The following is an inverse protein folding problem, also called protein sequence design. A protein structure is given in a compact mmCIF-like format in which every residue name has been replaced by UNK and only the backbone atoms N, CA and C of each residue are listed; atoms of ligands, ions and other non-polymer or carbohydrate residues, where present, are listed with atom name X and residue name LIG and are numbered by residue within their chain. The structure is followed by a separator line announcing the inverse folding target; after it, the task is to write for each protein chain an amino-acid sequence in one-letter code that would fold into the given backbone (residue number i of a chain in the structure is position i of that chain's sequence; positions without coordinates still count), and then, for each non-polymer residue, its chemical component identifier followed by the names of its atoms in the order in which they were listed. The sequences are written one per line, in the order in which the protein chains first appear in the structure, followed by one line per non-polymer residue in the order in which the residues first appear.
data_IF_657837473676
#
_entry.id   IF_657837473676
#
_cell.length_a   1.000
_cell.length_b   1.000
_cell.length_c   1.000
_cell.angle_alpha   90.00
_cell.angle_beta   90.00
_cell.angle_gamma   90.00
#
_symmetry.space_group_name_H-M   'P 1'
#
loop_
_entity.id
_entity.type
_entity.pdbx_description
1 polymer ?
#
# COMPACT_ATOMS: atom_id res chain seq x y z
N UNK A 1 -23.17 -2.76 7.60
CA UNK A 1 -22.43 -3.82 6.10
C UNK A 1 -21.00 -3.58 6.32
N UNK A 2 -20.18 -4.39 6.16
CA UNK A 2 -18.99 -4.43 6.17
C UNK A 2 -18.81 -4.42 4.77
N UNK A 3 -18.45 -3.41 4.08
CA UNK A 3 -18.27 -3.09 2.81
C UNK A 3 -17.02 -4.08 2.14
N UNK A 4 -17.08 -4.50 0.65
CA UNK A 4 -16.06 -5.46 0.02
C UNK A 4 -14.68 -4.38 0.13
N UNK A 5 -14.18 -4.89 0.87
CA UNK A 5 -12.58 -4.26 1.38
C UNK A 5 -11.38 -4.72 0.27
N UNK A 6 -11.60 -5.74 -0.85
CA UNK A 6 -10.66 -6.15 -1.83
C UNK A 6 -10.61 -5.03 -2.96
N UNK A 7 -9.43 -4.85 -3.50
CA UNK A 7 -9.36 -3.90 -4.22
C UNK A 7 -8.94 -4.56 -5.68
N UNK A 8 -9.50 -4.67 -7.12
CA UNK A 8 -9.19 -5.39 -8.05
C UNK A 8 -8.38 -4.24 -9.10
N UNK A 9 -6.63 -4.35 -8.72
CA UNK A 9 -5.62 -3.49 -9.12
C UNK A 9 -4.87 -4.74 -10.14
N UNK A 10 -4.99 -4.35 -11.38
CA UNK A 10 -4.45 -5.41 -12.27
C UNK A 10 -3.12 -5.68 -12.36
N UNK A 11 -2.38 -7.01 -11.96
CA UNK A 11 -0.60 -7.15 -11.48
C UNK A 11 -0.48 -7.08 -10.07
N UNK A 12 -1.52 -6.65 -9.22
CA UNK A 12 -1.18 -6.68 -7.53
C UNK A 12 -2.25 -7.17 -7.03
N UNK A 13 -1.83 -8.21 -6.39
CA UNK A 13 -2.48 -9.11 -5.52
C UNK A 13 -2.63 -8.51 -3.90
N UNK A 14 -3.26 -9.13 -3.37
CA UNK A 14 -3.74 -9.29 -2.00
C UNK A 14 -4.05 -7.28 -1.83
N UNK A 15 -4.49 -6.65 -2.70
CA UNK A 15 -5.14 -5.55 -2.67
C UNK A 15 -6.47 -5.32 -1.57
N UNK A 16 -5.30 -4.50 -0.76
CA UNK A 16 -7.04 -4.17 0.31
C UNK A 16 -7.21 -3.33 1.08
N UNK A 17 -8.19 -2.11 0.71
CA UNK A 17 -8.61 -1.11 1.77
C UNK A 17 -8.59 -1.39 3.22
N UNK A 18 -7.74 -0.70 3.80
CA UNK A 18 -8.24 -1.13 5.50
C UNK A 18 -9.06 -0.15 6.14
N UNK A 19 -9.76 0.57 5.23
CA UNK A 19 -10.90 1.66 6.26
C UNK A 19 -12.43 0.47 7.19
N UNK A 20 -12.84 1.48 7.69
CA UNK A 20 -13.44 0.95 8.75
C UNK A 20 -13.02 -0.32 9.63
N UNK A 21 -11.67 -0.59 9.90
CA UNK A 21 -10.84 -1.86 10.63
C UNK A 21 -10.67 -1.02 12.25
N UNK A 22 -10.92 -1.25 13.22
CA UNK A 22 -10.88 -0.84 14.50
C UNK A 22 -9.52 -1.17 14.70
N UNK A 23 -8.98 0.08 15.63
CA UNK A 23 -7.28 0.01 16.06
C UNK A 23 -7.69 -0.67 17.18
N UNK A 24 -6.53 -0.28 17.78
CA UNK A 24 -6.89 -0.81 19.54
C UNK A 24 -7.21 -0.35 20.42
N UNK A 25 -7.60 1.57 20.35
CA UNK A 25 -8.42 1.89 20.96
C UNK A 25 -10.09 2.00 20.44
N UNK A 26 -10.43 1.22 19.49
CA UNK A 26 -11.57 0.93 19.18
C UNK A 26 -12.27 1.82 18.14
N UNK A 27 -11.22 2.81 17.60
CA UNK A 27 -11.53 3.84 16.34
C UNK A 27 -11.01 3.29 14.94
N UNK A 28 -12.27 3.85 13.99
CA UNK A 28 -12.04 3.17 12.99
C UNK A 28 -11.46 4.07 12.47
N UNK A 29 -10.17 3.15 11.35
CA UNK A 29 -9.70 3.56 10.25
C UNK A 29 -10.67 4.38 8.88
N UNK A 30 -9.93 5.42 8.57
CA UNK A 30 -10.28 5.81 7.61
C UNK A 30 -10.37 5.73 6.38
N UNK A 31 -11.47 5.43 5.49
CA UNK A 31 -11.67 4.63 4.34
C UNK A 31 -10.57 5.50 3.24
N UNK A 32 -10.23 4.68 2.00
CA UNK A 32 -9.28 5.31 1.23
C UNK A 32 -7.77 6.28 1.77
N UNK A 33 -7.49 5.80 2.93
CA UNK A 33 -6.36 6.30 3.28
C UNK A 33 -5.67 5.63 3.52
N UNK A 34 -5.43 3.78 4.09
CA UNK A 34 -4.70 3.23 3.92
C UNK A 34 -5.05 1.52 3.00
N UNK A 35 -4.12 1.45 2.00
CA UNK A 35 -4.43 0.18 1.42
C UNK A 35 -2.96 -0.62 1.23
N UNK A 36 -3.26 -1.69 1.83
CA UNK A 36 -2.56 -2.63 1.82
C UNK A 36 -2.03 -3.51 0.49
N UNK A 37 -1.00 -4.34 0.17
CA UNK A 37 -0.90 -4.63 -0.75
C UNK A 37 0.35 -5.79 -0.91
N UNK A 38 0.45 -6.76 -1.77
CA UNK A 38 1.88 -7.33 -2.13
C UNK A 38 3.15 -6.84 -2.71
N UNK A 39 3.12 -6.58 -3.98
CA UNK A 39 4.11 -6.21 -4.49
C UNK A 39 3.74 -5.43 -5.86
N UNK A 40 3.88 -4.17 -5.43
CA UNK A 40 2.87 -3.06 -6.55
C UNK A 40 4.13 -2.76 -7.93
N UNK A 41 4.98 -3.46 -8.05
CA UNK A 41 6.39 -3.36 -9.12
C UNK A 41 5.78 -4.36 -10.20
N UNK A 42 4.73 -5.06 -10.23
CA UNK A 42 3.85 -5.89 -10.73
C UNK A 42 2.25 -5.59 -11.78
N UNK A 43 2.39 -4.33 -11.43
CA UNK A 43 0.91 -3.16 -11.54
C UNK A 43 0.94 -3.33 -12.97
N UNK A 44 0.17 -3.11 -13.58
CA UNK A 44 0.00 -3.25 -15.43
C UNK A 44 -0.16 -1.41 -15.26
N UNK A 45 -0.57 -0.83 -16.40
CA UNK A 45 -0.68 0.44 -16.73
C UNK A 45 -2.17 0.82 -16.03
N UNK A 46 -2.88 -0.22 -16.28
CA UNK A 46 -4.35 -0.18 -15.97
C UNK A 46 -4.78 -0.59 -14.47
N UNK A 47 -3.87 -1.48 -13.56
CA UNK A 47 -3.40 -1.21 -12.53
C UNK A 47 -3.37 0.00 -11.39
N UNK A 48 -1.95 0.44 -11.90
CA UNK A 48 -1.65 2.39 -11.95
C UNK A 48 -2.69 3.12 -12.14
N UNK A 49 -3.42 2.77 -12.90
CA UNK A 49 -4.91 3.64 -12.97
C UNK A 49 -5.86 3.80 -12.24
N UNK A 50 -6.04 2.29 -11.42
CA UNK A 50 -7.09 1.91 -10.52
C UNK A 50 -6.46 2.26 -9.24
N UNK A 51 -5.17 2.02 -9.08
CA UNK A 51 -4.61 2.83 -7.70
C UNK A 51 -4.79 4.78 -7.81
N UNK A 52 -4.66 5.09 -8.94
CA UNK A 52 -4.51 6.40 -9.17
C UNK A 52 -6.26 7.14 -8.63
N UNK A 53 -7.19 6.41 -9.11
CA UNK A 53 -8.39 6.55 -9.05
C UNK A 53 -8.78 6.46 -7.96
N UNK A 54 -8.24 5.30 -7.13
CA UNK A 54 -8.99 5.40 -5.81
C UNK A 54 -8.25 6.71 -5.05
N UNK A 55 -6.91 7.06 -5.25
CA UNK A 55 -6.32 8.50 -4.66
C UNK A 55 -5.19 8.30 -4.05
N UNK A 56 -4.61 6.74 -4.24
CA UNK A 56 -3.52 6.72 -3.73
C UNK A 56 -2.00 7.67 -4.17
N UNK A 57 -1.38 8.63 -3.76
CA UNK A 57 -0.40 9.42 -3.79
C UNK A 57 1.09 8.69 -3.48
N UNK A 58 1.31 8.05 -2.35
CA UNK A 58 2.61 7.39 -1.96
C UNK A 58 2.39 6.04 -1.68
N UNK A 59 3.69 5.25 -2.03
CA UNK A 59 3.89 3.90 -1.61
C UNK A 59 4.77 3.80 -1.03
N UNK A 60 4.50 3.27 0.24
CA UNK A 60 5.53 2.26 1.31
C UNK A 60 5.93 1.50 1.29
N UNK A 61 7.32 0.95 1.13
CA UNK A 61 7.64 -0.45 0.72
C UNK A 61 8.53 -0.93 2.44
N UNK A 62 7.83 -1.95 2.74
CA UNK A 62 8.37 -2.09 4.05
C UNK A 62 9.11 -3.76 3.89
N UNK A 63 10.60 -3.13 3.72
CA UNK A 63 11.64 -4.28 3.28
C UNK A 63 11.98 -5.05 4.49
N UNK A 64 12.54 -6.46 4.47
CA UNK A 64 12.96 -7.19 5.66
C UNK A 64 14.56 -7.30 5.57
N UNK A 65 15.19 -6.80 6.34
CA UNK A 65 15.92 -7.05 6.80
C UNK A 65 16.90 -8.39 6.67
N UNK A 66 18.00 -8.51 5.98
CA UNK A 66 18.60 -9.74 6.08
C UNK A 66 18.16 -10.50 4.70
N UNK A 67 17.23 -10.52 3.83
CA UNK A 67 16.73 -10.55 2.84
C UNK A 67 17.20 -10.03 1.93
N UNK A 68 17.24 -10.94 0.95
CA UNK A 68 18.33 -10.32 -0.51
C UNK A 68 16.31 -10.28 -1.30
N UNK A 69 16.02 -8.62 -1.24
CA UNK A 69 14.47 -8.53 -2.28
C UNK A 69 15.15 -7.71 -3.01
N UNK A 70 14.68 -7.79 -4.19
CA UNK A 70 14.89 -6.72 -5.66
C UNK A 70 14.44 -5.54 -4.83
N UNK A 71 14.80 -4.23 -5.61
CA UNK A 71 14.86 -2.80 -5.26
C UNK A 71 13.41 -2.60 -6.04
N UNK A 72 13.01 -1.97 -5.50
CA UNK A 72 11.03 -2.26 -6.10
C UNK A 72 11.31 -1.27 -7.26
N UNK A 73 10.99 -1.96 -8.25
CA UNK A 73 11.17 -1.13 -9.92
C UNK A 73 10.02 -0.52 -10.00
N UNK A 74 10.00 0.59 -9.49
CA UNK A 74 9.11 2.15 -10.18
C UNK A 74 8.90 2.90 -10.50
N UNK A 75 9.93 2.21 -12.54
CA UNK A 75 10.26 2.82 -13.56
C UNK A 75 8.78 2.86 -14.18
N UNK A 76 7.88 1.95 -13.89
CA UNK A 76 6.47 2.17 -14.24
C UNK A 76 5.69 2.89 -13.94
N UNK A 77 6.11 3.69 -12.65
CA UNK A 77 5.39 4.66 -12.06
C UNK A 77 5.49 5.92 -12.58
N UNK A 78 4.64 6.55 -12.93
CA UNK A 78 4.37 8.19 -13.52
C UNK A 78 5.08 8.70 -12.43
N UNK A 79 5.83 10.15 -12.73
CA UNK A 79 6.58 10.80 -12.40
C UNK A 79 6.24 11.88 -11.31
N UNK A 80 4.75 11.77 -11.14
CA UNK A 80 4.27 12.76 -10.08
C UNK A 80 4.16 12.14 -8.61
N UNK A 81 4.96 11.40 -8.31
CA UNK A 81 4.75 10.55 -7.29
C UNK A 81 5.66 9.83 -6.32
N UNK A 82 5.70 9.79 -5.36
CA UNK A 82 6.57 9.64 -4.17
C UNK A 82 6.57 8.29 -3.13
N UNK A 83 7.34 7.49 -3.95
CA UNK A 83 7.52 6.37 -3.22
C UNK A 83 9.03 6.29 -2.47
N UNK A 84 8.11 6.00 -1.17
CA UNK A 84 9.30 5.68 0.12
C UNK A 84 9.63 4.66 0.77
N UNK A 85 10.80 4.09 0.14
CA UNK A 85 11.36 2.43 0.53
C UNK A 85 12.27 2.87 2.34
N UNK A 86 11.14 1.83 2.52
CA UNK A 86 11.37 1.89 4.42
C UNK A 86 11.94 0.51 4.45
N UNK A 87 13.43 0.35 4.76
CA UNK A 87 13.96 -0.78 5.10
C UNK A 87 13.46 -0.77 6.42
N UNK A 88 12.69 -2.05 7.54
CA UNK A 88 12.84 -2.30 8.76
C UNK A 88 13.30 -3.11 8.92
N UNK A 89 14.12 -3.51 10.14
CA UNK A 89 14.23 -4.78 10.96
C UNK A 89 13.41 -5.40 11.73
N UNK A 90 12.94 -6.71 11.20
CA UNK A 90 12.09 -8.18 11.42
C UNK A 90 11.32 -7.45 13.07
N UNK A 91 10.44 -6.90 12.66
CA UNK A 91 9.19 -6.75 13.69
C UNK A 91 7.80 -7.27 13.42
N UNK A 92 7.44 -7.87 14.18
CA UNK A 92 6.28 -8.25 14.44
C UNK A 92 5.29 -7.75 14.76
N UNK A 93 4.90 -7.30 13.67
CA UNK A 93 3.44 -6.12 13.85
C UNK A 93 3.67 -5.15 14.12
N UNK A 94 3.77 -4.18 12.93
CA UNK A 94 2.81 -3.24 13.43
C UNK A 94 2.99 -2.10 11.86
N UNK A 95 2.49 -2.01 11.18
CA UNK A 95 2.33 -0.69 10.03
C UNK A 95 2.12 0.26 10.63
N UNK A 96 3.01 1.58 10.77
CA UNK A 96 2.34 3.39 11.34
C UNK A 96 2.53 3.59 10.01
N UNK A 97 1.31 4.70 9.66
CA UNK A 97 1.24 5.62 8.57
C UNK A 97 1.64 6.69 9.08
N UNK A 98 2.26 7.10 8.43
CA UNK A 98 2.00 8.82 8.06
C UNK A 98 0.99 9.46 6.97
N UNK A 99 0.49 10.38 7.94
CA UNK A 99 -0.41 11.21 6.88
C UNK A 99 0.21 12.17 6.33
N UNK A 100 0.04 12.59 5.10
CA UNK A 100 0.38 14.07 4.69
C UNK A 100 -0.88 14.59 4.29
N UNK A 101 -1.59 15.03 5.19
CA UNK A 101 -2.19 16.01 5.60
C UNK A 101 -3.39 16.37 6.21
#
# INVERSE_FOLDING_TARGET
MIGNRQLKWDGCHNVRDLGGLHDADGRKTRWRTLVRSDDPSKLTKAGWDALYTHGIRAIISLRTDGKVENELDLTACPPDRVAISVAKPFINGCMKICDLS
#
